data_IF_596206930140
#
_entry.id   IF_596206930140
#
_cell.length_a   1.000
_cell.length_b   1.000
_cell.length_c   1.000
_cell.angle_alpha   90.00
_cell.angle_beta   90.00
_cell.angle_gamma   90.00
#
_symmetry.space_group_name_H-M   'P 1'
#
loop_
_entity.id
_entity.type
_entity.pdbx_description
1 polymer ?
#
# COMPACT_ATOMS: atom_id res chain seq x y z
N UNK A 1 -23.25 -4.08 -57.72
CA UNK A 1 -23.77 -4.15 -56.47
C UNK A 1 -21.95 -4.17 -56.10
N UNK A 2 -21.39 -3.66 -55.34
CA UNK A 2 -20.02 -3.22 -54.86
C UNK A 2 -20.61 -3.77 -52.90
N UNK A 3 -19.80 -5.14 -52.96
CA UNK A 3 -19.93 -5.02 -51.49
C UNK A 3 -18.65 -4.78 -50.95
N UNK A 4 -19.35 -4.14 -49.43
CA UNK A 4 -18.70 -3.29 -48.44
C UNK A 4 -17.77 -4.34 -47.23
N UNK A 5 -16.58 -4.38 -47.05
CA UNK A 5 -16.08 -5.50 -46.37
C UNK A 5 -15.89 -4.60 -44.60
N UNK A 6 -16.61 -5.25 -44.03
CA UNK A 6 -16.97 -4.57 -42.68
C UNK A 6 -15.18 -5.15 -41.88
N UNK A 7 -15.13 -3.81 -41.93
CA UNK A 7 -13.92 -3.68 -40.67
C UNK A 7 -14.24 -3.72 -39.61
N UNK A 8 -13.77 -4.92 -38.93
CA UNK A 8 -14.11 -5.66 -37.49
C UNK A 8 -12.96 -4.81 -36.82
N UNK A 9 -13.43 -3.27 -36.19
CA UNK A 9 -12.50 -2.62 -35.48
C UNK A 9 -12.72 -3.07 -34.19
N UNK A 10 -11.85 -4.61 -33.15
CA UNK A 10 -11.66 -4.79 -31.96
C UNK A 10 -11.28 -3.49 -31.26
N UNK A 11 -11.78 -3.00 -30.37
CA UNK A 11 -11.40 -2.00 -29.43
C UNK A 11 -11.17 -2.62 -28.50
N UNK A 12 -9.75 -2.97 -28.16
CA UNK A 12 -9.04 -3.36 -27.18
C UNK A 12 -8.87 -2.67 -26.25
N UNK A 13 -10.46 -2.71 -25.20
CA UNK A 13 -10.55 -1.80 -24.22
C UNK A 13 -9.11 -2.36 -23.17
N UNK A 14 -8.29 -2.00 -22.79
CA UNK A 14 -7.17 -2.63 -21.82
C UNK A 14 -7.79 -2.05 -20.67
N UNK A 15 -8.57 -3.03 -19.90
CA UNK A 15 -8.81 -2.82 -18.45
C UNK A 15 -7.22 -2.76 -17.61
N UNK A 16 -7.23 -1.73 -17.31
CA UNK A 16 -6.42 -1.67 -15.85
C UNK A 16 -6.72 -2.24 -14.64
N UNK A 17 -6.77 -3.52 -14.35
CA UNK A 17 -7.25 -3.60 -13.14
C UNK A 17 -5.64 -3.90 -12.31
N UNK A 18 -6.05 -2.95 -10.86
CA UNK A 18 -5.73 -3.27 -9.87
C UNK A 18 -5.03 -4.07 -9.72
N UNK A 19 -3.78 -4.57 -9.56
CA UNK A 19 -2.88 -5.59 -8.91
C UNK A 19 -2.88 -5.99 -7.65
N UNK A 20 -2.91 -7.23 -7.35
CA UNK A 20 -2.79 -7.35 -5.53
C UNK A 20 -1.37 -7.56 -5.89
N UNK A 21 -0.47 -6.78 -5.13
CA UNK A 21 0.83 -7.29 -4.49
C UNK A 21 0.77 -7.72 -2.92
N UNK A 22 1.59 -9.16 -3.10
CA UNK A 22 1.19 -10.05 -1.87
C UNK A 22 2.63 -10.30 -1.40
N UNK A 23 3.28 -9.95 -0.23
CA UNK A 23 4.57 -9.94 0.22
C UNK A 23 4.17 -11.60 0.44
N UNK A 24 5.77 -11.92 -0.28
CA UNK A 24 6.11 -13.52 -0.14
C UNK A 24 7.14 -13.95 1.39
N UNK A 25 7.15 -12.73 1.74
CA UNK A 25 8.36 -13.86 3.42
C UNK A 25 10.07 -13.52 2.72
N UNK A 26 10.13 -12.90 1.78
CA UNK A 26 11.26 -12.38 1.59
C UNK A 26 12.84 -13.79 0.60
N UNK A 27 13.32 -12.87 0.04
CA UNK A 27 14.35 -13.73 -0.83
C UNK A 27 15.78 -13.93 -0.14
N UNK A 28 16.18 -14.96 -0.18
CA UNK A 28 17.58 -14.99 0.73
C UNK A 28 18.65 -13.86 0.35
N UNK A 29 19.19 -13.27 1.29
CA UNK A 29 19.90 -12.42 1.17
C UNK A 29 19.39 -11.03 1.25
N UNK A 30 17.77 -10.74 1.20
CA UNK A 30 17.50 -9.38 1.72
C UNK A 30 15.85 -9.90 1.66
N UNK A 31 15.71 -10.67 2.90
CA UNK A 31 14.41 -11.41 3.45
C UNK A 31 13.70 -10.29 3.89
N UNK A 32 14.11 -8.87 4.00
CA UNK A 32 12.68 -7.83 4.79
C UNK A 32 12.85 -6.89 3.79
N UNK A 33 14.01 -6.60 2.55
CA UNK A 33 13.54 -5.32 1.97
C UNK A 33 12.30 -5.44 1.16
N UNK A 34 11.88 -4.53 0.97
CA UNK A 34 10.56 -3.98 0.60
C UNK A 34 10.93 -3.85 -1.16
N UNK A 35 12.43 -3.31 -1.18
CA UNK A 35 12.56 -2.59 -2.39
C UNK A 35 12.84 -3.91 -3.39
N UNK A 36 13.14 -5.20 -2.80
CA UNK A 36 13.60 -6.05 -3.72
C UNK A 36 12.30 -7.04 -4.17
N UNK A 37 12.07 -6.61 -5.99
CA UNK A 37 10.76 -7.59 -6.87
C UNK A 37 11.31 -9.02 -6.36
N UNK A 38 11.75 -9.74 -6.46
CA UNK A 38 11.36 -11.38 -5.57
C UNK A 38 10.58 -11.63 -4.40
N UNK A 39 10.48 -10.28 -3.67
CA UNK A 39 9.70 -10.29 -2.42
C UNK A 39 8.13 -10.31 -2.60
N UNK A 40 7.65 -9.81 -3.85
CA UNK A 40 6.07 -9.82 -3.72
C UNK A 40 5.80 -10.58 -5.43
N UNK A 41 4.66 -10.74 -4.95
CA UNK A 41 4.05 -12.05 -5.56
C UNK A 41 3.98 -11.84 -7.66
N UNK A 42 4.03 -9.96 -7.67
CA UNK A 42 4.12 -9.65 -8.81
C UNK A 42 5.38 -9.76 -9.62
N UNK A 43 6.58 -10.39 -8.91
CA UNK A 43 7.70 -10.26 -9.47
C UNK A 43 8.56 -8.54 -9.34
N UNK A 44 7.61 -7.64 -8.91
CA UNK A 44 7.94 -6.09 -9.17
C UNK A 44 7.72 -5.09 -7.68
N UNK A 45 8.55 -4.26 -7.39
CA UNK A 45 8.11 -3.57 -5.63
C UNK A 45 6.41 -2.86 -6.35
N UNK A 46 5.76 -3.06 -5.83
CA UNK A 46 4.20 -2.59 -5.96
C UNK A 46 4.49 -0.78 -6.06
N UNK A 47 3.89 -0.49 -7.20
CA UNK A 47 3.80 0.75 -7.27
C UNK A 47 2.45 1.62 -7.28
N UNK A 48 1.84 2.99 -7.78
CA UNK A 48 0.78 3.77 -7.79
C UNK A 48 -0.69 3.05 -8.17
N UNK A 49 -1.02 1.63 -8.70
CA UNK A 49 -2.23 1.01 -9.24
C UNK A 49 -2.26 0.05 -7.95
N UNK A 50 -1.27 -0.77 -7.28
CA UNK A 50 -1.10 -1.80 -6.79
C UNK A 50 -1.91 -2.04 -4.77
N UNK A 51 -2.86 -2.96 -4.96
CA UNK A 51 -3.42 -3.10 -3.60
C UNK A 51 -2.19 -4.01 -2.53
N UNK A 52 -1.12 -3.43 -1.81
CA UNK A 52 -0.66 -4.29 -1.21
C UNK A 52 -1.45 -4.96 0.00
N UNK A 53 -1.11 -6.08 0.07
CA UNK A 53 -1.41 -7.01 1.33
C UNK A 53 -0.38 -7.72 1.85
N UNK A 54 -0.14 -7.51 3.04
CA UNK A 54 1.41 -8.17 3.61
C UNK A 54 0.31 -8.81 4.47
N UNK A 55 0.61 -10.48 4.31
CA UNK A 55 -0.25 -11.25 5.08
C UNK A 55 0.38 -12.19 6.13
N UNK A 56 0.11 -12.83 6.64
CA UNK A 56 0.53 -13.67 8.01
C UNK A 56 1.42 -14.37 7.87
N UNK A 57 3.24 -13.91 8.01
CA UNK A 57 4.23 -14.84 7.17
C UNK A 57 5.03 -15.29 8.88
N UNK A 58 5.70 -15.94 8.70
CA UNK A 58 6.87 -16.54 10.09
C UNK A 58 7.09 -14.53 11.08
N UNK A 59 6.65 -14.15 12.29
CA UNK A 59 7.26 -13.11 13.12
C UNK A 59 8.32 -12.82 12.27
N UNK A 60 9.46 -13.18 12.18
CA UNK A 60 11.03 -12.96 11.75
C UNK A 60 10.54 -12.31 10.49
N UNK A 61 9.95 -12.38 9.55
CA UNK A 61 9.91 -12.58 7.80
C UNK A 61 8.98 -11.20 7.33
N UNK A 62 9.11 -10.25 8.03
CA UNK A 62 7.80 -8.75 7.53
C UNK A 62 9.19 -8.09 6.81
N UNK A 63 8.22 -7.34 5.80
CA UNK A 63 8.64 -6.12 5.07
C UNK A 63 9.46 -5.02 5.77
N UNK A 64 10.52 -4.29 5.54
CA UNK A 64 10.81 -3.47 6.03
C UNK A 64 11.00 -2.38 5.09
N UNK A 65 9.83 -0.62 5.11
CA UNK A 65 10.67 0.31 4.09
C UNK A 65 11.77 0.92 4.76
N UNK A 66 12.89 0.97 3.73
CA UNK A 66 14.40 1.77 4.57
C UNK A 66 14.64 2.79 3.56
N UNK A 67 14.02 3.21 2.86
CA UNK A 67 14.13 4.03 1.66
C UNK A 67 12.78 4.93 1.06
N UNK A 68 12.85 5.89 0.44
CA UNK A 68 11.28 6.42 -0.49
C UNK A 68 10.94 4.91 -1.27
N UNK A 69 10.05 4.67 -0.97
CA UNK A 69 9.41 3.44 -1.50
C UNK A 69 7.91 4.58 -2.96
N UNK A 70 8.18 3.15 -3.77
CA UNK A 70 6.81 3.89 -4.74
C UNK A 70 6.14 4.05 -3.98
N UNK A 71 4.76 5.09 -4.73
CA UNK A 71 3.72 5.64 -4.33
C UNK A 71 2.90 4.23 -4.19
N UNK A 72 1.77 3.85 -3.52
CA UNK A 72 1.27 2.46 -3.68
C UNK A 72 -0.74 3.14 -3.16
N UNK A 73 -1.81 2.23 -3.91
CA UNK A 73 -3.32 2.90 -3.87
C UNK A 73 -3.82 2.44 -2.48
N UNK A 74 -2.96 0.89 -1.83
CA UNK A 74 -3.63 1.04 -0.41
C UNK A 74 -2.59 -0.27 0.39
N UNK A 75 -2.80 -0.37 1.24
CA UNK A 75 -2.02 -1.30 1.88
C UNK A 75 -3.28 -2.25 3.10
N UNK A 76 -3.70 -3.13 3.30
CA UNK A 76 -3.61 -4.34 4.34
C UNK A 76 -2.60 -4.93 4.95
N UNK A 77 -2.35 -4.54 6.27
CA UNK A 77 -1.43 -5.79 7.22
C UNK A 77 -2.56 -6.33 7.70
N UNK A 78 -2.48 -7.68 7.31
CA UNK A 78 -3.49 -8.73 8.07
C UNK A 78 -2.91 -9.39 9.31
N UNK A 79 -4.11 -9.69 9.98
CA UNK A 79 -3.98 -10.32 11.43
C UNK A 79 -2.45 -10.89 11.56
N UNK A 80 -1.86 -10.24 12.63
CA UNK A 80 -0.67 -10.86 13.40
C UNK A 80 0.51 -10.58 12.42
N UNK A 81 0.38 -9.94 10.98
CA UNK A 81 1.07 -9.32 10.29
C UNK A 81 2.20 -8.49 10.87
N UNK A 82 3.09 -7.84 10.35
CA UNK A 82 3.61 -7.00 10.89
C UNK A 82 4.51 -6.19 9.09
N UNK A 83 4.52 -4.73 9.68
CA UNK A 83 5.28 -4.26 8.52
C UNK A 83 6.48 -2.88 9.15
N UNK A 84 7.87 -2.54 9.04
CA UNK A 84 7.94 -1.26 9.50
C UNK A 84 8.79 -0.53 8.46
N UNK A 85 7.98 0.66 8.78
CA UNK A 85 9.28 1.81 8.33
C UNK A 85 10.28 2.20 9.00
N UNK A 86 11.12 2.06 8.24
CA UNK A 86 12.83 2.56 8.91
C UNK A 86 12.63 4.00 9.37
N UNK A 87 13.91 4.48 9.75
CA UNK A 87 13.77 6.22 10.29
C UNK A 87 14.13 7.28 8.57
N UNK A 88 14.92 6.47 7.47
CA UNK A 88 14.67 6.89 6.22
C UNK A 88 13.81 6.46 5.19
N UNK A 89 12.54 5.89 5.69
CA UNK A 89 11.58 5.08 5.25
C UNK A 89 10.08 5.89 4.87
N UNK A 90 9.94 5.85 3.64
CA UNK A 90 8.73 7.05 3.44
C UNK A 90 7.98 6.07 2.64
N UNK A 91 7.13 5.90 3.01
CA UNK A 91 5.78 4.77 2.40
C UNK A 91 4.41 6.09 2.34
N UNK A 92 4.29 6.21 0.95
CA UNK A 92 3.20 6.88 0.47
C UNK A 92 1.86 6.15 0.24
N UNK A 93 0.71 6.07 0.89
CA UNK A 93 -0.61 5.60 0.23
C UNK A 93 -1.25 6.53 -0.06
N UNK A 94 -1.69 6.69 -1.34
CA UNK A 94 -2.32 7.27 -2.09
C UNK A 94 -3.30 6.72 -2.96
N UNK A 95 -4.73 7.20 -2.54
CA UNK A 95 -5.92 6.32 -2.87
C UNK A 95 -6.92 6.72 -3.42
N UNK A 96 -5.92 8.00 -4.28
CA UNK A 96 -6.93 8.37 -5.76
C UNK A 96 -7.77 7.05 -6.29
N UNK A 97 -8.92 7.66 -6.81
CA UNK A 97 -9.93 6.36 -7.43
C UNK A 97 -10.49 5.52 -7.01
N UNK A 98 -9.39 5.12 -5.74
CA UNK A 98 -10.08 3.76 -4.85
C UNK A 98 -11.46 3.55 -4.17
N UNK A 99 -12.25 2.61 -4.49
CA UNK A 99 -13.27 2.00 -3.70
C UNK A 99 -12.92 1.02 -2.46
N UNK A 100 -13.42 1.95 -1.45
CA UNK A 100 -12.95 1.73 -0.06
C UNK A 100 -11.88 2.38 1.00
N UNK A 101 -11.75 1.12 1.98
CA UNK A 101 -10.59 2.08 2.42
C UNK A 101 -9.26 1.92 2.37
N UNK A 102 -8.17 3.11 2.80
CA UNK A 102 -6.54 2.69 2.14
C UNK A 102 -5.60 1.99 3.14
N UNK A 103 -5.99 2.31 4.01
CA UNK A 103 -5.48 1.45 5.05
C UNK A 103 -5.93 0.56 6.18
N UNK A 104 -5.67 -0.78 5.75
CA UNK A 104 -6.75 -1.72 6.64
C UNK A 104 -5.45 -2.73 7.89
N UNK A 105 -5.41 -1.89 8.91
CA UNK A 105 -4.43 -2.66 10.04
C UNK A 105 -5.19 -3.23 11.14
N UNK A 106 -4.98 -4.71 10.53
CA UNK A 106 -5.47 -6.14 11.37
C UNK A 106 -4.15 -6.54 12.08
N UNK A 107 -2.89 -6.59 11.52
CA UNK A 107 -1.71 -6.30 12.19
C UNK A 107 -0.98 -5.04 12.72
N UNK A 108 0.27 -5.17 12.97
CA UNK A 108 1.22 -4.33 13.45
C UNK A 108 2.13 -3.62 12.30
N UNK A 109 1.96 -1.96 12.55
CA UNK A 109 2.80 -1.10 11.79
C UNK A 109 3.45 -0.55 12.88
N UNK A 110 4.99 -0.43 12.54
CA UNK A 110 5.80 0.04 13.16
C UNK A 110 6.32 1.15 12.44
N UNK A 111 6.22 2.38 12.56
CA UNK A 111 7.05 4.13 11.78
C UNK A 111 7.48 4.51 12.71
N UNK A 112 8.72 4.29 12.11
CA UNK A 112 9.86 4.85 12.67
C UNK A 112 10.37 6.15 11.71
N UNK A 113 9.71 5.99 10.32
CA UNK A 113 9.97 7.21 9.35
C UNK A 113 8.95 7.92 9.15
N UNK A 114 8.39 7.55 7.72
CA UNK A 114 6.78 8.55 7.28
C UNK A 114 6.17 7.75 6.68
N UNK A 115 5.24 7.91 7.99
CA UNK A 115 3.84 7.67 6.64
C UNK A 115 3.01 8.30 5.98
N UNK A 116 2.35 8.35 4.81
CA UNK A 116 1.55 9.53 4.66
C UNK A 116 0.54 8.94 3.61
N UNK A 117 -0.36 9.89 3.79
CA UNK A 117 -1.83 8.93 3.18
C UNK A 117 -2.26 10.34 2.47
N UNK A 118 -2.72 10.33 1.58
CA UNK A 118 -2.62 11.58 0.39
C UNK A 118 -4.47 10.77 -0.67
N UNK A 119 -4.85 12.15 -0.83
CA UNK A 119 -6.10 12.23 -1.69
C UNK A 119 -7.11 11.30 -1.33
N UNK A 120 -7.38 11.37 0.10
CA UNK A 120 -8.87 10.44 0.08
C UNK A 120 -9.88 10.94 0.05
N UNK A 121 -10.80 10.78 -0.45
CA UNK A 121 -12.39 11.05 -0.56
C UNK A 121 -13.16 10.34 0.61
N UNK A 122 -12.51 9.42 1.09
CA UNK A 122 -12.89 7.76 1.64
C UNK A 122 -12.79 8.34 3.14
N UNK A 123 -12.98 7.50 4.26
CA UNK A 123 -12.59 6.94 5.96
C UNK A 123 -10.77 6.22 5.56
N UNK A 124 -10.20 7.29 5.84
CA UNK A 124 -8.27 7.07 5.62
C UNK A 124 -7.76 5.73 6.65
N UNK A 125 -8.72 5.32 7.90
CA UNK A 125 -7.88 3.75 8.10
C UNK A 125 -9.35 3.54 8.69
N UNK A 126 -9.20 1.85 8.49
CA UNK A 126 -9.85 0.49 8.99
C UNK A 126 -9.24 -0.18 10.16
N UNK A 127 -9.26 -0.42 11.14
CA UNK A 127 -8.89 -1.28 11.61
C UNK A 127 -8.08 -0.58 13.19
N UNK A 128 -7.86 -1.07 14.07
CA UNK A 128 -7.53 -0.95 15.56
C UNK A 128 -6.31 -0.25 15.97
N UNK A 129 -6.31 1.02 15.68
CA UNK A 129 -5.10 2.36 16.00
C UNK A 129 -3.85 1.90 16.69
N UNK A 130 -4.49 1.12 17.55
CA UNK A 130 -3.38 0.31 18.94
C UNK A 130 -2.15 -0.52 18.04
N UNK A 131 -2.97 -0.86 16.76
CA UNK A 131 -1.74 -1.43 16.27
C UNK A 131 -0.81 -1.04 15.35
N UNK A 132 -0.77 0.73 15.59
CA UNK A 132 0.33 1.48 14.84
C UNK A 132 1.45 2.62 15.90
N UNK A 133 2.33 1.64 15.94
CA UNK A 133 3.32 2.36 16.92
C UNK A 133 3.77 3.14 16.34
N UNK A 134 3.54 4.65 16.52
CA UNK A 134 4.07 5.63 15.69
C UNK A 134 5.14 6.24 16.42
N UNK A 135 6.17 6.61 16.19
CA UNK A 135 7.54 7.43 16.52
C UNK A 135 8.00 7.95 15.66
N UNK A 136 7.68 7.95 14.21
CA UNK A 136 8.25 8.63 13.00
C UNK A 136 7.05 9.81 12.64
N UNK A 137 6.90 10.10 11.94
CA UNK A 137 5.56 11.14 10.93
C UNK A 137 4.59 10.44 10.59
N UNK A 138 3.36 10.57 10.85
CA UNK A 138 2.23 10.36 10.30
C UNK A 138 1.21 11.23 9.61
N UNK A 139 0.87 11.39 8.48
CA UNK A 139 0.63 12.70 7.79
C UNK A 139 -1.40 12.33 6.90
N UNK A 140 -1.71 12.78 7.34
CA UNK A 140 -3.20 13.06 6.15
C UNK A 140 -2.74 13.82 5.42
N UNK A 141 -3.14 13.96 4.33
CA UNK A 141 -3.00 15.48 3.34
C UNK A 141 -4.37 15.40 2.43
N UNK A 142 -5.14 16.31 2.65
CA UNK A 142 -6.70 16.00 2.41
C UNK A 142 -6.29 17.15 1.26
N UNK A 143 -7.48 17.39 0.40
CA UNK A 143 -7.59 18.55 0.03
C UNK A 143 -7.82 19.90 0.78
N UNK A 144 -8.38 20.23 1.70
CA UNK A 144 -8.49 20.59 2.91
C UNK A 144 -7.15 20.91 3.47
N UNK A 145 -6.45 20.30 3.50
CA UNK A 145 -4.75 20.50 4.14
C UNK A 145 -4.35 19.33 4.48
N UNK A 146 -3.13 19.24 5.41
CA UNK A 146 -2.64 18.72 6.57
C UNK A 146 -3.02 18.28 7.53
N UNK A 147 -3.48 17.22 7.65
CA UNK A 147 -4.35 16.83 9.42
C UNK A 147 -2.94 15.89 10.03
N UNK A 148 -2.54 16.03 10.71
CA UNK A 148 -1.72 15.10 11.66
C UNK A 148 -2.49 14.33 12.01
N UNK A 149 -2.41 12.82 11.89
CA UNK A 149 -2.95 11.27 12.20
C UNK A 149 -3.43 11.55 13.87
N UNK A 150 -2.44 12.24 14.36
CA UNK A 150 -2.71 11.47 15.89
C UNK A 150 -3.42 12.40 16.50
N UNK A 151 -4.49 12.93 16.27
CA UNK A 151 -5.50 13.90 17.04
C UNK A 151 -6.80 13.13 17.23
N UNK A 152 -7.03 11.89 16.73
CA UNK A 152 -8.28 11.59 17.41
C UNK A 152 -8.40 10.51 18.28
N UNK A 153 -7.82 10.88 19.68
CA UNK A 153 -7.89 10.52 21.01
C UNK A 153 -9.67 9.49 21.06
N UNK A 154 -9.43 8.76 21.30
CA UNK A 154 -10.59 7.79 21.86
C UNK A 154 -11.39 8.62 23.01
N UNK A 155 -12.23 8.84 22.34
CA UNK A 155 -13.87 8.73 22.93
C UNK A 155 -14.73 7.17 22.90
#
# INVERSE_FOLDING_TARGET
MKNLPIASFLLLICLTANAQAYWLGGAAGRETDWMEPRNWSTGQVPGWQDDVIIPYQDQSLYPEVRCVAPLIQSLQISKEASLAIGPEGVLTIDAYEKEGTAMVLEGFLFNYGALILTEMELEPVEGQLSHLDNQGICSLVTDAGHIPLLAQENQ
#
